data_IF_241439930591
#
_entry.id   IF_241439930591
#
_cell.length_a   1.000
_cell.length_b   1.000
_cell.length_c   1.000
_cell.angle_alpha   90.00
_cell.angle_beta   90.00
_cell.angle_gamma   90.00
#
_symmetry.space_group_name_H-M   'P 1'
#
loop_
_entity.id
_entity.type
_entity.pdbx_description
1 polymer ?
#
# COMPACT_ATOMS: atom_id res chain seq x y z
N UNK A 1 36.90 7.68 -14.42
CA UNK A 1 35.23 7.28 -13.30
C UNK A 1 35.64 6.56 -12.18
N UNK A 2 36.04 7.22 -11.07
CA UNK A 2 36.13 6.08 -9.44
C UNK A 2 35.28 5.53 -9.17
N UNK A 3 35.44 4.15 -9.36
CA UNK A 3 34.44 2.71 -9.09
C UNK A 3 34.75 2.58 -7.51
N UNK A 4 36.25 2.83 -6.91
CA UNK A 4 36.64 2.69 -5.39
C UNK A 4 35.76 2.89 -4.62
N UNK A 5 34.64 3.89 -4.56
CA UNK A 5 33.89 4.81 -4.01
C UNK A 5 32.59 3.32 -4.00
N UNK A 6 32.29 2.96 -4.85
CA UNK A 6 31.06 2.03 -4.97
C UNK A 6 31.58 0.50 -4.57
N UNK A 7 32.55 -0.14 -4.51
CA UNK A 7 33.23 -1.42 -3.93
C UNK A 7 33.38 -1.35 -2.39
N UNK A 8 34.20 -0.16 -1.87
CA UNK A 8 33.91 0.29 -1.00
C UNK A 8 32.37 0.11 0.20
N UNK A 9 31.81 0.97 -0.39
CA UNK A 9 30.44 0.72 -0.37
C UNK A 9 29.28 -0.12 -0.26
N UNK A 10 29.49 -0.81 -0.93
CA UNK A 10 29.34 -2.51 -1.22
C UNK A 10 29.51 -3.37 -0.43
N UNK A 11 30.94 -3.62 0.60
CA UNK A 11 32.12 -4.11 1.00
C UNK A 11 31.54 -3.63 2.65
N UNK A 12 31.20 -2.53 3.07
CA UNK A 12 30.45 -1.75 4.22
C UNK A 12 28.52 -2.17 4.18
N UNK A 13 28.19 -2.66 3.46
CA UNK A 13 26.85 -3.02 3.36
C UNK A 13 26.95 -4.36 3.54
N UNK A 14 27.66 -5.68 3.03
CA UNK A 14 27.86 -6.85 3.21
C UNK A 14 28.67 -6.80 4.64
N UNK A 15 29.51 -6.45 5.21
CA UNK A 15 29.53 -6.15 6.45
C UNK A 15 28.55 -6.15 7.54
N UNK A 16 27.72 -5.16 7.23
CA UNK A 16 26.84 -4.76 8.34
C UNK A 16 25.68 -6.05 8.44
N UNK A 17 25.78 -7.04 7.28
CA UNK A 17 24.35 -7.78 7.11
C UNK A 17 23.39 -7.48 6.24
N UNK A 18 23.61 -6.34 5.44
CA UNK A 18 22.67 -5.61 4.82
C UNK A 18 22.83 -6.21 3.31
N UNK A 19 23.38 -7.11 2.65
CA UNK A 19 23.76 -6.86 1.18
C UNK A 19 22.54 -7.33 0.58
N UNK A 20 22.10 -7.20 -0.42
CA UNK A 20 21.35 -8.18 -0.98
C UNK A 20 21.17 -8.61 -2.55
N UNK A 21 20.64 -9.75 -2.36
CA UNK A 21 21.43 -10.08 -4.00
C UNK A 21 19.30 -10.50 -4.41
N UNK A 22 19.10 -10.53 -5.78
CA UNK A 22 17.83 -10.98 -6.46
C UNK A 22 18.02 -12.86 -6.45
N UNK A 23 17.25 -13.68 -5.56
CA UNK A 23 17.15 -15.12 -5.95
C UNK A 23 16.22 -15.50 -7.11
N UNK A 24 16.48 -16.36 -7.24
CA UNK A 24 15.58 -17.04 -8.59
C UNK A 24 14.46 -17.61 -7.77
N UNK A 25 13.34 -17.50 -7.69
CA UNK A 25 12.49 -18.46 -6.45
C UNK A 25 11.56 -18.79 -7.78
N UNK A 26 11.03 -20.32 -7.70
CA UNK A 26 10.12 -20.93 -8.25
C UNK A 26 9.07 -21.10 -7.73
N UNK A 27 8.10 -20.67 -7.91
CA UNK A 27 6.59 -20.34 -7.32
C UNK A 27 5.61 -22.20 -7.51
N UNK A 28 5.19 -22.67 -6.75
CA UNK A 28 4.02 -23.41 -6.70
C UNK A 28 3.00 -23.29 -5.83
N UNK A 29 1.81 -22.39 -5.90
CA UNK A 29 1.35 -22.12 -5.20
C UNK A 29 1.58 -21.39 -3.68
N UNK A 30 1.32 -21.71 -2.69
CA UNK A 30 1.71 -21.47 -1.42
C UNK A 30 3.43 -21.58 -1.37
N UNK A 31 3.77 -23.08 -1.83
CA UNK A 31 5.79 -23.43 -1.82
C UNK A 31 6.17 -22.40 -2.80
N UNK A 32 7.45 -22.20 -2.18
CA UNK A 32 8.69 -21.76 -3.29
C UNK A 32 9.52 -22.95 -3.11
N UNK A 33 10.25 -22.41 -4.20
CA UNK A 33 11.73 -23.41 -4.16
C UNK A 33 12.89 -22.22 -4.79
N UNK A 34 13.91 -22.31 -3.66
CA UNK A 34 15.26 -21.51 -4.01
C UNK A 34 16.07 -22.77 -3.32
N UNK A 35 17.37 -22.89 -4.22
CA UNK A 35 18.28 -23.30 -3.89
C UNK A 35 18.63 -24.80 -3.72
N UNK A 36 17.32 -25.69 -4.57
CA UNK A 36 16.86 -26.71 -4.11
C UNK A 36 15.97 -26.96 -2.87
N UNK A 37 15.61 -26.27 -2.50
CA UNK A 37 14.80 -26.23 -1.32
C UNK A 37 13.71 -25.83 -0.91
N UNK A 38 12.27 -27.37 -0.68
CA UNK A 38 10.78 -26.59 -0.57
C UNK A 38 10.68 -25.89 0.92
N UNK A 39 9.59 -24.69 0.08
CA UNK A 39 9.67 -23.95 1.38
C UNK A 39 8.13 -23.49 1.49
N UNK A 40 7.24 -23.31 2.86
CA UNK A 40 6.10 -22.53 2.90
C UNK A 40 6.56 -21.07 2.57
N UNK A 41 5.82 -20.41 2.04
CA UNK A 41 6.12 -18.92 1.12
C UNK A 41 5.49 -17.80 2.69
N UNK A 42 5.55 -17.76 3.51
CA UNK A 42 5.15 -17.09 4.53
C UNK A 42 5.60 -15.41 4.14
N UNK A 43 6.02 -14.97 3.45
CA UNK A 43 6.94 -13.92 2.79
C UNK A 43 5.85 -13.03 1.65
N UNK A 44 4.91 -13.84 1.21
CA UNK A 44 3.63 -13.47 0.01
C UNK A 44 3.13 -11.94 0.84
N UNK A 45 2.49 -11.23 -0.28
CA UNK A 45 1.65 -10.24 0.09
C UNK A 45 0.51 -10.74 -0.69
N UNK A 46 0.19 -11.90 -1.33
CA UNK A 46 -1.11 -12.36 -1.45
C UNK A 46 -1.81 -13.27 -0.58
N UNK A 47 -2.49 -12.16 0.48
CA UNK A 47 -2.95 -12.42 1.87
C UNK A 47 -4.28 -13.54 1.68
N UNK A 48 -4.66 -13.19 0.82
CA UNK A 48 -6.06 -14.46 0.58
C UNK A 48 -5.58 -15.58 -0.53
N UNK A 49 -4.79 -15.57 -1.27
CA UNK A 49 -4.16 -16.22 -1.87
C UNK A 49 -4.79 -16.43 -3.40
N UNK A 50 -4.95 -15.19 -3.96
CA UNK A 50 -5.88 -15.17 -5.15
C UNK A 50 -5.54 -15.41 -6.35
N UNK A 51 -3.32 -15.16 -6.77
CA UNK A 51 -3.01 -14.67 -7.42
C UNK A 51 -2.93 -16.54 -8.20
N UNK A 52 -3.05 -17.44 -7.61
CA UNK A 52 -2.69 -18.46 -8.10
C UNK A 52 -3.67 -19.10 -8.24
N UNK A 53 -5.02 -19.04 -7.98
CA UNK A 53 -6.62 -19.68 -7.87
C UNK A 53 -6.68 -20.26 -9.54
N UNK A 54 -7.07 -21.03 -10.23
CA UNK A 54 -7.30 -21.52 -11.37
C UNK A 54 -9.03 -21.53 -11.50
N UNK A 55 -9.63 -21.67 -10.91
CA UNK A 55 -11.08 -21.37 -10.73
C UNK A 55 -11.51 -19.74 -10.94
N UNK A 56 -10.67 -18.82 -9.95
CA UNK A 56 -10.74 -17.07 -10.30
C UNK A 56 -10.21 -16.59 -12.21
N UNK A 57 -8.73 -17.46 -12.29
CA UNK A 57 -8.34 -17.19 -13.72
C UNK A 57 -9.29 -17.72 -14.81
N UNK A 58 -10.18 -19.16 -14.86
CA UNK A 58 -10.87 -19.65 -15.47
C UNK A 58 -12.57 -18.42 -15.46
N UNK A 59 -12.87 -17.97 -14.30
CA UNK A 59 -13.94 -17.20 -15.02
C UNK A 59 -13.35 -16.34 -15.49
N UNK A 60 -12.22 -15.22 -15.05
CA UNK A 60 -11.75 -14.51 -15.57
C UNK A 60 -11.73 -14.50 -17.06
N UNK A 61 -11.09 -15.70 -17.82
CA UNK A 61 -11.57 -15.58 -19.35
C UNK A 61 -13.11 -16.08 -19.65
N UNK A 62 -13.75 -16.49 -18.79
CA UNK A 62 -15.06 -16.81 -19.60
C UNK A 62 -16.13 -15.68 -19.52
N UNK A 63 -16.07 -14.53 -18.51
CA UNK A 63 -16.43 -12.98 -18.38
C UNK A 63 -15.38 -12.12 -19.43
N UNK A 64 -14.33 -12.67 -19.74
CA UNK A 64 -13.71 -11.40 -20.53
C UNK A 64 -12.99 -12.01 -21.50
N UNK A 65 -12.94 -11.31 -22.62
CA UNK A 65 -12.41 -12.08 -24.03
C UNK A 65 -11.11 -11.03 -23.94
N UNK A 66 -10.37 -11.87 -23.06
CA UNK A 66 -9.22 -11.51 -23.21
C UNK A 66 -7.77 -11.61 -24.61
N UNK A 67 -8.46 -12.52 -25.07
CA UNK A 67 -7.89 -12.39 -26.56
C UNK A 67 -7.65 -11.22 -27.34
N UNK A 68 -9.10 -10.29 -26.79
CA UNK A 68 -8.59 -9.01 -27.64
C UNK A 68 -8.46 -7.98 -26.68
N UNK A 69 -7.83 -8.19 -25.41
CA UNK A 69 -7.29 -7.00 -24.60
C UNK A 69 -5.80 -7.39 -25.32
N UNK A 70 -5.04 -5.87 -25.67
CA UNK A 70 -3.92 -5.87 -25.85
C UNK A 70 -2.84 -6.13 -24.12
N UNK A 71 -2.04 -7.21 -24.10
CA UNK A 71 -1.01 -7.11 -23.02
C UNK A 71 0.22 -5.95 -23.20
N UNK A 72 0.05 -4.77 -23.44
CA UNK A 72 0.71 -3.24 -23.25
C UNK A 72 0.29 -2.03 -23.84
N UNK A 73 -0.19 -1.27 -23.30
CA UNK A 73 -0.66 -0.05 -23.36
C UNK A 73 -0.16 0.45 -24.30
N UNK A 74 1.57 0.46 -24.18
CA UNK A 74 2.49 1.05 -24.70
C UNK A 74 2.91 2.74 -25.20
N UNK A 75 1.73 3.19 -24.67
CA UNK A 75 1.46 4.87 -24.17
C UNK A 75 1.57 5.42 -22.81
N UNK A 76 1.58 6.68 -22.73
CA UNK A 76 0.88 6.94 -21.03
C UNK A 76 -0.67 7.09 -21.31
N UNK A 77 -0.85 7.61 -20.01
CA UNK A 77 -2.42 7.74 -19.80
C UNK A 77 -3.05 8.72 -21.05
N UNK A 78 -1.89 9.93 -20.93
CA UNK A 78 -2.23 11.17 -20.78
C UNK A 78 -2.64 11.77 -22.51
N UNK A 79 -1.76 10.51 -23.51
CA UNK A 79 -1.81 10.06 -25.03
C UNK A 79 -2.73 9.25 -25.48
N UNK A 80 -2.16 7.79 -25.57
CA UNK A 80 -2.90 6.55 -25.77
C UNK A 80 -3.44 5.61 -25.11
N UNK A 81 -2.58 5.43 -24.39
CA UNK A 81 -3.21 4.48 -23.26
C UNK A 81 -3.71 4.42 -22.01
N UNK A 82 -4.25 4.95 -22.13
CA UNK A 82 -6.16 5.19 -21.21
C UNK A 82 -6.99 4.38 -21.86
N UNK A 83 -7.03 3.55 -21.46
CA UNK A 83 -7.98 1.80 -21.87
C UNK A 83 -9.36 2.36 -21.34
N UNK A 84 -10.49 1.78 -21.84
CA UNK A 84 -12.46 2.43 -21.00
C UNK A 84 -12.11 1.31 -20.06
N UNK A 85 -10.92 0.14 -19.64
CA UNK A 85 -11.61 -0.45 -18.49
C UNK A 85 -10.31 0.23 -16.77
N UNK A 86 -9.79 1.47 -17.52
CA UNK A 86 -9.63 1.99 -16.24
C UNK A 86 -10.72 3.21 -16.49
N UNK A 87 -11.49 3.61 -17.18
CA UNK A 87 -12.82 4.30 -16.46
C UNK A 87 -13.55 3.88 -15.68
N UNK A 88 -13.88 2.24 -16.06
CA UNK A 88 -14.46 1.54 -15.16
C UNK A 88 -14.12 1.38 -14.09
N UNK A 89 -12.95 0.97 -14.09
CA UNK A 89 -12.20 0.75 -12.51
C UNK A 89 -12.65 2.22 -11.40
N UNK A 90 -12.14 2.96 -12.09
CA UNK A 90 -12.45 4.29 -11.12
C UNK A 90 -13.79 4.60 -11.18
N UNK A 91 -14.64 4.19 -11.80
CA UNK A 91 -16.03 4.60 -11.53
C UNK A 91 -16.54 3.20 -10.46
N UNK A 92 -16.27 2.64 -10.45
CA UNK A 92 -16.44 0.86 -9.60
C UNK A 92 -15.81 1.08 -7.96
N UNK A 93 -14.60 1.96 -7.99
CA UNK A 93 -13.79 2.86 -6.91
C UNK A 93 -14.52 3.72 -6.13
N UNK A 94 -14.89 4.72 -7.22
CA UNK A 94 -15.44 5.76 -6.45
C UNK A 94 -16.70 5.57 -5.60
N UNK A 95 -17.52 4.60 -6.75
CA UNK A 95 -19.09 4.14 -5.90
C UNK A 95 -19.17 3.21 -4.75
N UNK A 96 -18.02 2.15 -4.93
CA UNK A 96 -17.95 1.54 -3.21
C UNK A 96 -16.96 2.28 -2.11
N UNK A 97 -16.13 3.68 -2.43
CA UNK A 97 -15.94 4.00 -1.14
C UNK A 97 -16.79 5.28 -0.74
N UNK A 98 -18.08 5.51 -1.75
CA UNK A 98 -18.47 6.56 -1.44
C UNK A 98 -18.16 7.28 -1.46
N UNK A 99 -16.88 7.98 -2.58
CA UNK A 99 -16.21 9.59 -3.29
C UNK A 99 -16.64 9.88 -4.52
N UNK A 100 -16.11 10.85 -4.46
CA UNK A 100 -16.73 11.70 -6.02
C UNK A 100 -15.75 11.17 -7.30
N UNK A 101 -14.28 10.66 -6.90
CA UNK A 101 -13.87 9.97 -8.16
C UNK A 101 -12.62 9.34 -7.33
N UNK A 102 -11.78 8.57 -8.35
CA UNK A 102 -10.89 7.85 -7.64
C UNK A 102 -10.21 7.35 -9.09
N UNK A 103 -8.55 7.77 -9.01
CA UNK A 103 -7.06 7.68 -9.74
C UNK A 103 -6.87 6.64 -9.94
N UNK A 104 -6.05 5.75 -10.92
CA UNK A 104 -5.64 4.48 -11.07
C UNK A 104 -4.36 5.12 -11.67
N UNK A 105 -3.03 4.12 -10.58
CA UNK A 105 -1.57 4.29 -10.85
C UNK A 105 -1.09 2.69 -10.74
N UNK A 106 -0.06 3.17 -11.54
CA UNK A 106 0.83 1.81 -11.69
C UNK A 106 1.20 0.59 -10.94
N UNK A 107 1.64 1.62 -9.44
CA UNK A 107 1.73 1.17 -7.97
C UNK A 107 1.40 1.97 -7.23
N UNK A 108 1.67 1.15 -5.70
CA UNK A 108 1.68 2.34 -4.39
C UNK A 108 2.60 3.27 -4.53
N UNK A 109 3.72 2.71 -4.78
CA UNK A 109 5.27 3.72 -4.99
C UNK A 109 4.99 4.82 -6.04
N UNK A 110 4.00 4.03 -6.93
CA UNK A 110 3.77 5.76 -7.93
C UNK A 110 2.83 6.87 -7.41
N UNK A 111 1.80 6.44 -6.92
CA UNK A 111 0.66 6.48 -6.36
C UNK A 111 1.77 7.82 -4.77
N UNK A 112 2.31 6.80 -3.75
CA UNK A 112 3.02 7.59 -3.16
C UNK A 112 4.17 8.83 -3.29
N UNK A 113 4.97 8.67 -4.24
CA UNK A 113 5.35 9.52 -4.60
C UNK A 113 5.36 11.11 -5.14
N UNK A 114 3.91 10.97 -5.99
CA UNK A 114 3.54 11.64 -6.65
C UNK A 114 2.65 12.59 -6.12
N UNK A 115 1.49 11.97 -5.44
CA UNK A 115 0.34 12.23 -4.70
C UNK A 115 0.56 13.80 -4.19
N UNK A 116 1.40 13.31 -3.16
CA UNK A 116 1.77 14.70 -1.83
C UNK A 116 2.63 15.54 -2.25
N UNK A 117 3.35 15.40 -3.36
CA UNK A 117 4.17 16.18 -3.73
C UNK A 117 3.39 17.39 -4.93
N UNK A 118 2.48 16.74 -5.78
CA UNK A 118 1.36 17.34 -6.72
C UNK A 118 0.59 18.12 -5.98
N UNK A 119 -0.11 17.83 -4.70
CA UNK A 119 -1.17 18.51 -4.40
C UNK A 119 -0.43 19.40 -3.06
N UNK A 120 1.07 19.38 -2.75
CA UNK A 120 1.33 20.49 -1.20
C UNK A 120 2.62 21.39 -2.08
N UNK A 121 3.24 22.50 -1.37
CA UNK A 121 3.87 23.63 -1.94
C UNK A 121 4.25 24.11 -0.76
N UNK A 122 5.77 25.25 -0.58
CA UNK A 122 6.38 25.16 0.34
C UNK A 122 5.47 26.44 1.67
N UNK A 123 4.21 26.57 1.10
CA UNK A 123 3.66 27.23 2.31
C UNK A 123 2.50 25.97 2.90
N UNK A 124 2.69 24.70 2.70
CA UNK A 124 1.70 23.74 2.98
C UNK A 124 2.78 23.17 4.14
N UNK A 125 2.07 22.09 5.50
CA UNK A 125 2.33 21.60 6.11
C UNK A 125 2.75 20.17 5.62
N UNK A 126 3.23 18.82 5.92
CA UNK A 126 2.69 17.45 6.26
C UNK A 126 3.43 17.09 7.05
N UNK A 127 2.46 16.50 8.21
CA UNK A 127 2.25 15.84 9.57
C UNK A 127 2.47 14.37 9.14
N UNK A 128 3.67 13.54 9.29
CA UNK A 128 3.68 11.97 8.91
C UNK A 128 3.64 10.86 9.94
N UNK A 129 3.65 9.93 10.39
CA UNK A 129 3.77 9.30 11.33
C UNK A 129 5.39 8.40 10.79
N UNK A 130 6.04 8.64 11.81
CA UNK A 130 7.00 8.00 12.14
C UNK A 130 7.59 6.92 11.08
N UNK A 131 6.59 6.07 11.01
CA UNK A 131 7.14 4.50 10.00
C UNK A 131 5.89 4.20 9.10
N UNK A 132 5.72 5.58 8.18
CA UNK A 132 4.88 5.78 6.63
C UNK A 132 6.40 4.74 6.30
N UNK A 133 5.90 4.21 4.79
CA UNK A 133 6.32 3.36 4.16
C UNK A 133 7.26 4.37 3.30
N UNK A 134 8.00 3.87 2.94
CA UNK A 134 9.70 4.59 2.23
C UNK A 134 9.09 5.29 1.14
N UNK A 135 8.17 4.89 0.55
CA UNK A 135 7.43 5.31 -0.78
C UNK A 135 6.89 6.86 -0.47
N UNK A 136 6.17 6.97 0.24
CA UNK A 136 5.49 7.93 1.16
C UNK A 136 6.34 9.58 1.78
N UNK A 137 8.03 8.53 2.37
CA UNK A 137 9.16 9.31 2.59
C UNK A 137 9.74 9.31 1.28
N UNK A 138 9.92 9.37 0.26
CA UNK A 138 10.38 9.28 -0.85
C UNK A 138 9.48 10.65 -1.30
N UNK A 139 8.10 10.95 -1.81
CA UNK A 139 6.95 11.69 -2.04
C UNK A 139 7.44 13.06 -1.37
N UNK A 140 7.65 12.84 0.16
CA UNK A 140 7.69 14.00 1.06
C UNK A 140 8.93 14.47 1.32
N UNK A 141 10.11 13.90 0.21
CA UNK A 141 11.69 14.72 -0.05
C UNK A 141 11.31 15.29 -1.38
N UNK A 142 10.38 14.85 -2.22
CA UNK A 142 10.15 15.33 -3.48
C UNK A 142 9.17 16.61 -3.00
N UNK A 143 8.39 16.53 -2.44
CA UNK A 143 7.86 17.79 -1.74
C UNK A 143 8.27 19.30 -1.29
N UNK A 144 7.62 20.13 -1.68
CA UNK A 144 8.53 21.53 -1.22
C UNK A 144 7.52 22.43 0.09
N UNK A 145 6.52 21.16 0.46
CA UNK A 145 6.06 21.71 2.08
C UNK A 145 6.91 21.52 2.76
N UNK A 146 7.06 22.28 4.19
CA UNK A 146 7.30 21.40 5.39
C UNK A 146 7.23 20.21 5.61
N UNK A 147 7.70 19.28 6.24
CA UNK A 147 7.62 17.89 6.57
C UNK A 147 8.37 17.80 8.30
N UNK A 148 7.23 17.42 8.72
CA UNK A 148 7.26 16.88 10.34
C UNK A 148 6.96 15.54 10.71
N UNK A 149 7.83 15.33 11.60
CA UNK A 149 7.53 13.13 12.11
C UNK A 149 6.79 13.53 13.20
N UNK A 150 5.57 13.01 13.68
CA UNK A 150 5.23 12.89 14.79
C UNK A 150 5.61 11.35 15.12
N UNK A 151 5.48 11.17 16.34
CA UNK A 151 5.99 9.66 17.31
C UNK A 151 5.01 8.42 16.81
N UNK A 152 5.10 7.29 16.28
CA UNK A 152 4.27 5.97 15.92
C UNK A 152 3.12 6.32 16.44
N UNK A 153 1.83 6.10 16.05
CA UNK A 153 1.07 6.29 17.04
C UNK A 153 0.74 7.21 18.25
N UNK A 154 1.51 7.71 18.26
CA UNK A 154 1.05 8.84 19.19
C UNK A 154 0.45 10.10 19.10
N UNK A 155 -1.01 9.86 19.15
CA UNK A 155 -1.68 11.27 18.62
C UNK A 155 -1.89 12.31 19.52
N UNK A 156 -0.98 12.34 21.11
CA UNK A 156 -0.86 13.58 21.43
C UNK A 156 0.10 14.63 20.89
N UNK A 157 1.19 13.50 20.58
CA UNK A 157 2.36 14.20 20.22
C UNK A 157 1.82 14.79 19.07
N UNK A 158 1.05 14.42 17.75
CA UNK A 158 0.56 14.63 16.66
C UNK A 158 -0.37 16.14 16.91
N UNK A 159 -1.44 16.05 18.22
CA UNK A 159 -1.79 17.24 18.33
C UNK A 159 -1.31 18.62 18.70
N UNK A 160 0.08 18.01 19.81
CA UNK A 160 1.25 18.68 19.91
C UNK A 160 1.88 20.35 19.07
N UNK A 161 2.16 19.12 17.81
CA UNK A 161 2.48 19.74 16.63
C UNK A 161 1.36 20.28 15.69
N UNK A 162 0.66 20.25 15.55
CA UNK A 162 -0.93 20.87 14.96
C UNK A 162 -0.82 22.00 15.86
N UNK A 163 -1.08 21.89 16.86
CA UNK A 163 -1.55 23.14 17.67
C UNK A 163 -0.44 24.30 17.90
N UNK A 164 0.99 23.55 17.43
CA UNK A 164 2.00 24.62 17.39
C UNK A 164 2.34 25.13 16.00
N UNK A 165 1.73 24.71 14.72
CA UNK A 165 2.36 24.81 13.64
C UNK A 165 1.16 25.48 12.81
N UNK A 166 -0.36 25.14 12.89
CA UNK A 166 -1.58 24.50 12.16
C UNK A 166 -1.75 26.38 11.67
N UNK A 167 -1.56 26.99 12.65
CA UNK A 167 -1.54 28.76 11.86
C UNK A 167 -0.47 29.24 11.16
N UNK A 168 0.42 28.54 10.91
CA UNK A 168 1.76 29.28 10.00
C UNK A 168 1.46 28.51 8.76
N UNK A 169 0.90 27.68 8.69
CA UNK A 169 0.16 26.86 7.24
C UNK A 169 -0.87 27.34 6.23
N UNK A 170 -0.73 27.24 5.29
CA UNK A 170 -1.92 27.54 4.47
C UNK A 170 -3.33 25.81 4.31
N UNK A 171 -2.06 25.17 4.02
CA UNK A 171 -3.18 23.41 4.73
C UNK A 171 -2.21 22.97 5.16
N UNK A 172 -2.90 22.11 5.96
CA UNK A 172 -2.04 20.54 6.57
C UNK A 172 -2.49 19.31 6.60
N UNK A 173 -1.54 18.68 5.89
CA UNK A 173 -1.88 17.49 5.76
C UNK A 173 -1.38 16.57 6.73
N UNK A 174 -2.42 15.26 7.48
CA UNK A 174 -1.65 13.99 8.47
C UNK A 174 -1.42 13.09 7.33
N UNK A 175 -0.67 12.38 7.43
CA UNK A 175 -0.31 11.19 6.70
C UNK A 175 0.17 9.85 7.55
N UNK A 176 -0.72 9.09 7.20
CA UNK A 176 -0.66 7.60 7.60
C UNK A 176 -0.38 6.77 7.53
N UNK A 177 -0.48 5.46 7.46
CA UNK A 177 -0.88 4.03 7.16
C UNK A 177 -2.02 3.67 7.93
N UNK A 178 -3.32 2.27 7.55
CA UNK A 178 -3.87 2.18 8.58
C UNK A 178 -3.29 0.48 8.80
N UNK A 179 -2.75 0.12 8.35
CA UNK A 179 -1.81 -0.88 9.15
C UNK A 179 -0.12 -0.64 8.51
N UNK A 180 0.53 -0.98 9.35
CA UNK A 180 2.21 -0.70 9.06
C UNK A 180 2.96 -1.64 8.83
N UNK A 181 3.85 -1.89 7.45
CA UNK A 181 4.02 -2.88 7.05
C UNK A 181 4.65 -3.49 7.88
N UNK A 182 5.86 -3.48 9.03
CA UNK A 182 6.55 -3.76 9.33
C UNK A 182 6.55 -4.82 10.68
N UNK A 183 5.53 -3.80 11.40
CA UNK A 183 5.29 -4.37 12.98
C UNK A 183 3.48 -4.74 12.79
N UNK A 184 3.09 -4.30 11.85
CA UNK A 184 1.44 -4.81 11.61
C UNK A 184 0.53 -4.17 12.88
N UNK A 185 1.17 -3.23 12.93
CA UNK A 185 0.17 -2.31 13.94
C UNK A 185 -0.68 -1.52 13.04
N UNK A 186 -1.99 -1.33 13.99
CA UNK A 186 -3.41 -0.50 13.08
C UNK A 186 -3.16 1.09 13.69
N UNK A 187 -3.66 1.76 12.45
CA UNK A 187 -4.22 3.16 13.32
C UNK A 187 -5.48 3.46 13.65
N UNK A 188 -5.75 4.25 14.59
CA UNK A 188 -6.86 4.68 14.88
C UNK A 188 -7.37 5.57 13.89
N UNK A 189 -8.18 5.23 12.84
CA UNK A 189 -8.93 5.98 12.08
C UNK A 189 -9.53 7.15 12.53
N UNK A 190 -10.79 6.63 13.40
CA UNK A 190 -11.54 7.88 13.62
C UNK A 190 -11.14 8.64 14.58
N UNK A 191 -9.83 8.03 15.47
CA UNK A 191 -9.41 9.67 16.33
C UNK A 191 -8.31 10.31 15.17
N UNK A 192 -8.07 9.85 14.37
CA UNK A 192 -7.53 10.76 13.69
C UNK A 192 -8.30 11.44 12.64
N UNK A 193 -9.79 11.12 12.29
CA UNK A 193 -10.74 12.15 11.75
C UNK A 193 -11.10 12.94 12.51
N UNK A 194 -11.28 12.69 13.95
CA UNK A 194 -10.96 13.70 14.34
C UNK A 194 -9.98 14.71 15.42
N UNK A 195 -8.74 14.47 15.10
CA UNK A 195 -7.98 15.44 15.39
C UNK A 195 -8.02 15.80 13.66
N UNK A 196 -8.29 15.67 12.45
CA UNK A 196 -7.77 16.54 11.35
C UNK A 196 -9.82 17.26 11.41
N UNK A 197 -10.38 16.85 11.97
CA UNK A 197 -11.87 18.20 12.20
C UNK A 197 -11.14 18.93 13.26
N UNK A 198 -10.32 19.03 13.88
CA UNK A 198 -10.26 19.85 15.01
C UNK A 198 -9.28 20.78 14.60
N UNK A 199 -8.50 20.96 13.27
CA UNK A 199 -6.93 21.92 12.76
C UNK A 199 -7.47 21.98 11.38
N UNK A 200 -8.59 21.30 10.96
CA UNK A 200 -8.64 21.99 9.73
C UNK A 200 -7.82 21.49 9.00
N UNK A 201 -7.51 20.16 8.72
CA UNK A 201 -6.45 19.37 8.04
C UNK A 201 -7.30 18.30 6.85
N UNK A 202 -6.20 18.06 5.84
CA UNK A 202 -6.71 16.90 5.55
C UNK A 202 -5.59 15.64 6.04
N UNK A 203 -6.32 14.63 5.74
CA UNK A 203 -6.21 13.20 6.31
C UNK A 203 -5.77 12.65 5.02
N UNK A 204 -4.41 12.05 4.91
CA UNK A 204 -3.85 11.25 3.91
C UNK A 204 -3.84 9.68 4.54
N UNK A 205 -4.59 8.69 3.99
CA UNK A 205 -4.29 7.12 5.07
C UNK A 205 -3.79 6.38 3.36
N UNK A 206 -2.72 5.98 3.81
CA UNK A 206 -2.07 4.73 2.84
C UNK A 206 -2.75 2.85 3.12
N UNK A 207 -4.07 2.77 2.57
CA UNK A 207 -4.63 1.39 3.18
C UNK A 207 -3.97 0.19 2.50
N UNK A 208 -2.62 0.38 1.88
CA UNK A 208 -1.93 -0.68 1.42
C UNK A 208 -2.06 -2.77 1.39
N UNK A 209 -1.93 -2.17 2.88
CA UNK A 209 -1.88 -3.54 3.53
C UNK A 209 -3.51 -4.17 4.09
N UNK A 210 -4.27 -3.33 4.48
CA UNK A 210 -5.65 -3.50 4.55
C UNK A 210 -6.95 -3.61 3.40
N UNK A 211 -6.42 -2.75 2.01
CA UNK A 211 -7.51 -3.17 1.10
C UNK A 211 -7.37 -4.57 0.90
N UNK A 212 -8.88 -5.06 0.51
CA UNK A 212 -8.98 -6.61 0.08
C UNK A 212 -8.65 -7.76 1.18
N UNK A 213 -8.48 -6.97 2.68
CA UNK A 213 -8.14 -7.64 4.04
C UNK A 213 -9.07 -6.94 5.05
N UNK A 214 -9.64 -6.16 5.27
CA UNK A 214 -9.89 -5.05 6.54
C UNK A 214 -11.64 -5.31 5.58
N UNK A 215 -12.53 -4.76 6.51
CA UNK A 215 -14.19 -4.39 6.56
C UNK A 215 -14.39 -5.13 5.85
N UNK A 216 -15.73 -5.30 5.76
CA UNK A 216 -16.79 -6.78 5.44
C UNK A 216 -16.82 -6.56 3.68
N UNK A 217 -16.50 -5.74 2.74
CA UNK A 217 -16.78 -5.48 1.54
C UNK A 217 -14.49 -5.47 1.04
N UNK A 218 -14.28 -5.85 1.97
CA UNK A 218 -12.96 -5.25 1.61
C UNK A 218 -12.23 -4.04 1.51
N UNK A 219 -13.01 -2.47 2.14
CA UNK A 219 -12.65 -1.65 1.24
C UNK A 219 -11.60 -1.19 2.14
N UNK A 220 -10.60 -1.49 3.02
CA UNK A 220 -9.97 -1.07 4.67
C UNK A 220 -10.28 -1.05 5.60
N UNK A 221 -9.13 -0.49 6.31
CA UNK A 221 -9.63 -0.27 8.55
C UNK A 221 -10.23 0.99 7.97
N UNK A 222 -10.42 1.79 7.22
CA UNK A 222 -11.28 2.84 6.74
C UNK A 222 -13.01 2.75 6.23
N UNK A 223 -13.43 1.59 6.12
CA UNK A 223 -14.55 0.92 5.86
C UNK A 223 -14.86 0.49 7.55
N UNK A 224 -13.82 -0.57 8.03
CA UNK A 224 -14.08 -1.03 9.02
C UNK A 224 -14.09 -0.64 10.44
N UNK A 225 -13.51 0.89 10.63
CA UNK A 225 -13.74 1.52 11.24
C UNK A 225 -14.97 2.60 11.36
N UNK A 226 -15.61 2.38 10.07
CA UNK A 226 -16.86 3.35 9.56
C UNK A 226 -16.40 5.10 9.36
N UNK A 227 -15.49 5.54 8.99
CA UNK A 227 -14.84 6.31 8.83
C UNK A 227 -14.24 6.59 7.41
N UNK A 228 -14.75 5.93 6.09
CA UNK A 228 -14.44 6.68 5.22
C UNK A 228 -15.03 8.20 4.72
N UNK A 229 -15.95 8.62 4.71
CA UNK A 229 -16.20 9.85 4.73
C UNK A 229 -15.58 10.59 5.11
N UNK A 230 -14.75 10.56 6.34
CA UNK A 230 -14.02 11.72 6.87
C UNK A 230 -12.37 11.62 6.21
N UNK A 231 -12.30 10.71 5.56
CA UNK A 231 -10.53 10.92 5.25
C UNK A 231 -10.65 11.47 3.87
N UNK A 232 -9.82 12.36 2.78
CA UNK A 232 -9.63 13.02 2.31
C UNK A 232 -9.28 12.34 0.81
N UNK A 233 -8.10 11.34 1.34
CA UNK A 233 -7.19 10.52 -0.04
C UNK A 233 -7.55 9.64 0.63
N UNK A 234 -7.70 8.17 0.47
CA UNK A 234 -7.84 6.46 0.83
C UNK A 234 -6.78 6.56 -0.47
N UNK A 235 -5.60 6.06 0.17
CA UNK A 235 -4.87 5.03 -0.85
C UNK A 235 -4.75 3.77 -0.98
N UNK A 236 -5.02 2.60 -1.59
CA UNK A 236 -4.57 1.36 -1.82
C UNK A 236 -3.96 0.76 -3.01
N UNK A 237 -3.21 -0.21 -2.82
CA UNK A 237 -2.62 -0.83 -4.06
C UNK A 237 -3.40 -2.25 -4.52
N UNK A 238 -3.28 -2.47 -5.37
CA UNK A 238 -3.75 -3.84 -6.12
C UNK A 238 -2.69 -5.01 -6.57
N UNK A 239 -1.46 -4.76 -5.69
CA UNK A 239 -0.55 -5.53 -5.99
C UNK A 239 0.12 -6.05 -4.78
N UNK A 240 -0.96 -6.46 -3.71
CA UNK A 240 -1.21 -7.24 -2.50
C UNK A 240 -2.24 -7.98 -2.26
N UNK A 241 -3.13 -7.91 -1.62
CA UNK A 241 -4.81 -8.82 -1.63
C UNK A 241 -5.19 -8.91 -2.93
N UNK A 242 -5.29 -8.09 -3.52
CA UNK A 242 -5.81 -7.81 -4.93
C UNK A 242 -5.41 -8.93 -6.13
N UNK A 243 -4.45 -9.59 -5.56
CA UNK A 243 -3.63 -10.33 -6.94
C UNK A 243 -3.16 -9.78 -8.13
N UNK A 244 -2.80 -8.86 -8.17
CA UNK A 244 -2.71 -7.52 -9.64
C UNK A 244 -1.67 -6.83 -9.40
N UNK A 245 -1.25 -5.87 -10.09
CA UNK A 245 -0.83 -4.99 -10.38
C UNK A 245 -1.31 -2.98 -10.33
N UNK A 246 -0.84 -1.93 -10.04
CA UNK A 246 -1.47 -1.12 -9.86
C UNK A 246 -1.78 -1.11 -8.26
N UNK A 247 -2.46 0.61 -8.25
CA UNK A 247 -2.93 1.33 -6.80
C UNK A 247 -3.39 2.04 -7.52
N UNK A 248 -4.50 3.03 -6.37
CA UNK A 248 -5.68 3.73 -6.53
C UNK A 248 -5.58 4.63 -5.30
N UNK A 249 -6.26 6.18 -5.59
CA UNK A 249 -6.40 6.97 -4.86
C UNK A 249 -8.20 7.62 -5.31
N UNK A 250 -8.75 7.23 -3.77
CA UNK A 250 -9.98 8.02 -3.72
C UNK A 250 -9.88 9.12 -2.83
N UNK A 251 -10.75 10.17 -3.78
CA UNK A 251 -10.48 11.57 -2.96
C UNK A 251 -11.40 12.70 -4.08
N UNK A 252 -12.14 13.61 -3.85
CA UNK A 252 -12.82 14.60 -4.09
C UNK A 252 -12.38 14.68 -5.46
N UNK A 253 -13.72 14.99 -6.44
CA UNK A 253 -13.24 15.42 -7.82
C UNK A 253 -12.05 16.17 -8.37
N UNK A 254 -12.06 17.70 -7.59
CA UNK A 254 -11.12 18.59 -6.93
C UNK A 254 -9.59 17.93 -7.56
N UNK A 255 -9.37 17.77 -6.82
CA UNK A 255 -7.92 16.70 -6.27
C UNK A 255 -7.56 15.58 -7.41
N UNK A 256 -8.43 14.68 -7.92
CA UNK A 256 -8.60 13.95 -8.78
C UNK A 256 -8.01 14.45 -10.54
N UNK A 257 -8.96 15.68 -10.70
CA UNK A 257 -8.38 16.53 -11.64
C UNK A 257 -7.00 17.19 -12.11
N UNK A 258 -6.78 17.66 -10.62
CA UNK A 258 -5.58 18.47 -9.84
C UNK A 258 -4.69 17.73 -10.19
N UNK A 259 -4.27 16.10 -9.87
CA UNK A 259 -2.78 14.99 -9.50
C UNK A 259 -3.10 14.89 -11.33
N UNK A 260 -4.18 14.03 -12.25
CA UNK A 260 -4.05 14.23 -13.67
C UNK A 260 -3.49 15.17 -14.18
N UNK A 261 -3.31 16.55 -14.23
CA UNK A 261 -2.40 18.19 -14.23
C UNK A 261 -0.85 17.84 -14.26
N UNK A 262 -0.78 17.57 -12.90
CA UNK A 262 -0.11 17.84 -11.69
C UNK A 262 1.29 16.79 -11.49
N UNK A 263 0.62 15.58 -11.18
CA UNK A 263 1.29 14.27 -10.73
C UNK A 263 2.42 13.67 -11.65
N UNK A 264 3.42 14.12 -11.78
CA UNK A 264 4.85 13.65 -12.79
C UNK A 264 4.41 12.01 -13.05
N UNK A 265 4.36 11.49 -11.53
CA UNK A 265 5.00 10.17 -11.55
C UNK A 265 3.30 9.48 -12.57
N UNK A 266 2.53 10.09 -12.92
CA UNK A 266 1.17 9.66 -13.24
C UNK A 266 1.48 10.06 -14.92
N UNK A 267 2.19 11.30 -15.04
CA UNK A 267 1.89 12.11 -16.32
C UNK A 267 3.28 11.37 -17.42
N UNK A 268 4.31 11.10 -16.77
CA UNK A 268 5.59 10.58 -17.52
C UNK A 268 5.71 9.03 -17.32
N UNK A 269 4.90 7.79 -17.33
CA UNK A 269 4.97 6.54 -17.26
C UNK A 269 3.87 6.24 -18.14
N UNK A 270 4.40 4.87 -18.69
CA UNK A 270 3.64 3.95 -19.26
C UNK A 270 2.45 3.17 -18.77
N UNK A 271 1.44 3.38 -19.26
CA UNK A 271 -0.06 2.74 -18.54
C UNK A 271 0.35 1.16 -18.48
N UNK A 272 -0.68 0.96 -16.89
CA UNK A 272 -0.67 -0.66 -16.71
C UNK A 272 -1.52 -1.21 -18.21
N UNK A 273 -1.28 -2.46 -18.23
CA UNK A 273 -1.78 -3.37 -19.68
C UNK A 273 -3.12 -3.02 -19.50
N UNK A 274 -4.18 -3.30 -20.72
CA UNK A 274 -5.27 -3.26 -20.18
C UNK A 274 -5.84 -4.23 -19.83
N UNK A 275 -5.11 -6.18 -19.97
CA UNK A 275 -5.44 -7.37 -19.51
C UNK A 275 -5.46 -6.58 -18.10
N UNK A 276 -4.21 -6.45 -17.57
CA UNK A 276 -3.82 -6.36 -15.86
C UNK A 276 -5.37 -5.37 -15.38
N UNK A 277 -5.37 -4.35 -16.28
CA UNK A 277 -6.68 -3.16 -14.94
C UNK A 277 -8.32 -4.01 -15.23
N UNK A 278 -8.14 -4.71 -16.41
CA UNK A 278 -9.37 -5.69 -16.49
C UNK A 278 -9.39 -6.91 -15.33
N UNK A 279 -8.55 -7.63 -15.05
CA UNK A 279 -8.52 -8.26 -14.22
C UNK A 279 -8.23 -8.11 -12.67
N UNK A 280 -8.04 -6.86 -12.47
CA UNK A 280 -8.09 -5.87 -11.68
C UNK A 280 -9.21 -5.74 -10.74
N UNK A 281 -10.02 -5.16 -11.71
CA UNK A 281 -11.49 -4.58 -11.71
C UNK A 281 -12.75 -5.91 -11.14
N UNK A 282 -12.18 -7.25 -12.01
CA UNK A 282 -12.81 -8.30 -12.13
C UNK A 282 -12.78 -8.93 -10.67
N UNK A 283 -11.73 -9.08 -10.11
CA UNK A 283 -11.36 -9.21 -8.41
C UNK A 283 -12.03 -8.28 -7.81
N UNK A 284 -12.21 -6.52 -7.97
CA UNK A 284 -12.83 -5.61 -7.41
C UNK A 284 -13.99 -5.95 -7.08
N UNK A 285 -15.09 -6.40 -7.82
CA UNK A 285 -16.12 -6.80 -8.07
C UNK A 285 -16.69 -8.13 -7.39
N UNK A 286 -15.65 -8.93 -7.37
CA UNK A 286 -16.00 -10.19 -6.49
C UNK A 286 -15.48 -10.06 -5.06
N UNK A 287 -14.56 -8.99 -4.65
CA UNK A 287 -14.16 -8.66 -3.20
C UNK A 287 -14.76 -8.99 -2.42
N UNK A 288 -16.44 -8.77 -1.81
CA UNK A 288 -17.68 -8.85 -0.97
C UNK A 288 -17.31 -10.37 -1.26
N UNK A 289 -16.89 -11.46 -1.64
CA UNK A 289 -17.64 -12.50 -1.95
C UNK A 289 -16.31 -13.60 -1.71
N UNK A 290 -15.43 -12.83 -0.80
CA UNK A 290 -14.19 -13.46 -0.43
C UNK A 290 -14.14 -12.74 1.04
N UNK A 291 -15.20 -12.52 1.81
CA UNK A 291 -15.65 -12.39 2.99
C UNK A 291 -15.22 -13.33 3.92
N UNK A 292 -15.67 -14.97 3.88
CA UNK A 292 -14.70 -15.95 4.73
C UNK A 292 -12.99 -16.07 4.37
N UNK A 293 -12.43 -16.01 3.45
CA UNK A 293 -10.98 -15.59 3.39
C UNK A 293 -10.48 -14.14 4.29
N UNK A 294 -11.14 -13.50 4.40
CA UNK A 294 -10.94 -12.42 5.46
C UNK A 294 -10.80 -13.09 6.63
N UNK A 295 -12.08 -13.78 7.03
CA UNK A 295 -12.52 -14.21 8.49
C UNK A 295 -10.99 -15.35 8.92
N UNK A 296 -10.96 -16.32 7.88
CA UNK A 296 -9.78 -17.01 8.21
C UNK A 296 -8.76 -16.70 8.34
N UNK A 297 -8.51 -15.77 7.07
CA UNK A 297 -6.88 -14.89 7.41
C UNK A 297 -6.54 -14.11 9.02
N UNK A 298 -7.31 -13.75 9.78
CA UNK A 298 -7.76 -13.12 11.19
C UNK A 298 -7.63 -14.46 11.92
N UNK A 299 -8.53 -14.99 11.94
CA UNK A 299 -8.26 -16.28 12.68
C UNK A 299 -6.55 -16.93 12.43
N UNK A 300 -5.84 -17.08 11.45
CA UNK A 300 -4.52 -17.85 11.19
C UNK A 300 -3.50 -16.94 11.67
N UNK A 301 -3.91 -15.81 11.44
CA UNK A 301 -3.05 -14.74 12.07
C UNK A 301 -2.72 -14.69 13.80
N UNK A 302 -4.48 -14.30 14.35
CA UNK A 302 -4.61 -14.64 15.71
C UNK A 302 -3.85 -16.05 16.44
N UNK A 303 -3.83 -16.75 15.70
CA UNK A 303 -3.75 -18.45 16.33
C UNK A 303 -2.00 -18.81 15.86
N UNK A 304 -1.72 -18.08 14.86
CA UNK A 304 0.24 -17.94 14.88
C UNK A 304 0.67 -16.77 15.81
N UNK A 305 0.25 -15.89 16.07
CA UNK A 305 0.53 -14.92 16.90
C UNK A 305 0.72 -15.57 18.24
N UNK A 306 -0.35 -15.76 18.92
CA UNK A 306 -0.37 -16.33 19.78
C UNK A 306 0.53 -18.08 20.13
N UNK A 307 0.80 -18.47 19.00
CA UNK A 307 1.72 -19.74 18.95
C UNK A 307 3.31 -19.50 19.68
N UNK A 308 3.44 -18.34 18.61
CA UNK A 308 4.99 -17.69 18.96
C UNK A 308 5.02 -17.63 20.11
N UNK A 309 4.20 -16.67 20.93
CA UNK A 309 4.15 -15.83 21.86
C UNK A 309 4.59 -17.10 23.09
N UNK A 310 3.22 -18.00 23.06
CA UNK A 310 3.48 -19.49 23.72
C UNK A 310 5.41 -20.17 23.74
N UNK A 311 5.91 -19.68 22.76
CA UNK A 311 7.06 -20.39 22.03
C UNK A 311 8.38 -19.37 22.78
N UNK A 312 7.63 -18.38 23.19
CA UNK A 312 8.83 -17.03 23.33
C UNK A 312 8.97 -16.62 22.88
N UNK A 313 8.76 -16.54 21.54
CA UNK A 313 9.09 -15.11 20.51
C UNK A 313 8.33 -13.83 21.03
N UNK A 314 8.90 -12.94 20.42
CA UNK A 314 8.74 -11.42 20.47
C UNK A 314 8.12 -11.10 19.02
N UNK A 315 6.86 -11.21 19.49
CA UNK A 315 5.81 -10.50 18.38
C UNK A 315 4.85 -9.05 18.51
N UNK A 316 4.84 -8.07 17.07
CA UNK A 316 4.54 -7.03 17.26
C UNK A 316 3.34 -7.14 16.77
N UNK A 317 1.92 -6.03 16.62
CA UNK A 317 1.01 -5.64 16.03
C UNK A 317 -0.30 -6.46 16.10
N UNK A 318 -1.30 -6.26 15.89
CA UNK A 318 -2.66 -7.00 15.84
C UNK A 318 -3.32 -7.02 14.60
N UNK A 319 -2.44 -6.56 13.75
CA UNK A 319 -3.02 -7.45 11.79
C UNK A 319 -2.95 -8.62 11.77
N UNK A 320 -2.85 -8.88 10.43
CA UNK A 320 -2.75 -10.17 10.17
C UNK A 320 -1.31 -10.36 9.18
N UNK A 321 -0.30 -9.28 9.64
CA UNK A 321 0.40 -9.24 9.73
C UNK A 321 1.03 -9.29 10.91
N UNK A 322 2.26 -10.74 10.96
CA UNK A 322 2.75 -11.34 12.24
C UNK A 322 4.07 -11.07 12.26
N UNK A 323 4.56 -10.13 12.46
CA UNK A 323 6.08 -10.54 12.64
C UNK A 323 7.04 -11.24 13.84
N UNK A 324 8.03 -12.11 13.46
CA UNK A 324 8.36 -12.17 14.33
C UNK A 324 10.08 -11.52 15.00
N UNK A 325 10.84 -10.75 15.81
CA UNK A 325 11.37 -10.42 15.65
C UNK A 325 12.77 -10.90 16.40
N UNK A 326 14.17 -11.03 15.15
CA UNK A 326 15.23 -11.57 15.60
C UNK A 326 15.89 -11.04 15.83
N UNK A 327 16.31 -9.83 15.93
CA UNK A 327 17.00 -8.98 16.01
C UNK A 327 17.94 -8.18 15.18
N UNK A 328 18.97 -8.93 14.94
CA UNK A 328 19.95 -8.35 13.74
C UNK A 328 19.73 -9.24 12.59
N UNK A 329 19.97 -9.29 11.06
CA UNK A 329 19.83 -9.53 10.09
C UNK A 329 20.58 -10.77 9.91
N UNK A 330 21.80 -10.65 10.93
CA UNK A 330 22.88 -12.18 11.01
C UNK A 330 22.15 -13.09 11.79
N UNK A 331 21.00 -12.44 12.30
CA UNK A 331 20.21 -13.57 13.54
C UNK A 331 19.23 -14.55 12.60
N UNK A 332 18.85 -13.19 11.45
CA UNK A 332 17.69 -14.35 11.08
C UNK A 332 18.27 -15.55 10.00
N UNK A 333 19.58 -15.10 9.64
CA UNK A 333 20.21 -16.41 8.10
C UNK A 333 20.65 -17.67 9.58
N UNK A 334 20.49 -17.63 10.81
CA UNK A 334 20.77 -18.58 11.76
C UNK A 334 19.49 -19.62 11.87
N UNK A 335 18.44 -18.64 12.01
CA UNK A 335 17.12 -19.47 12.17
C UNK A 335 16.03 -20.21 11.40
N UNK A 336 16.44 -19.56 10.12
CA UNK A 336 16.28 -20.27 9.05
C UNK A 336 16.89 -21.75 8.56
N UNK A 337 17.72 -21.27 8.80
CA UNK A 337 18.83 -22.42 8.88
C UNK A 337 18.90 -23.98 9.37
N UNK A 338 17.93 -23.52 10.59
CA UNK A 338 17.37 -24.78 11.66
C UNK A 338 16.38 -25.36 11.12
#
# INVERSE_FOLDING_TARGET
MNKERYYHKLETIKESGNYRILREIEHNGFLIHDDGREMLNLSSNDYLGLSSNPRLIEEFREETDVMALPYSAVSSRLLSGNHPYYKMLEDDLADLYDKEAALVFNSGYHANIGILPALTNKRDLIVADKLVHASIIDGLRLSEAQMIRYKHLDYEHLRSILTQHREEYDNVFIVTESIFSMDGDTSDLQQLCEIKKEFDAFLYVDEAHAVGVRGTNGLGCCEEQACMEDIDFIVGTFGKAFASMGAFVVCEQVFRDYLINTQRSLIFTTALPPVNVAWTRFILNRMPDFYDLRIKLAEIASKLRQVLVEKGFETRGDSHIVPMVCGSNRSEERRVGK
#
